data_IF_616277025572
#
_entry.id   IF_616277025572
#
_cell.length_a   1.000
_cell.length_b   1.000
_cell.length_c   1.000
_cell.angle_alpha   90.00
_cell.angle_beta   90.00
_cell.angle_gamma   90.00
#
_symmetry.space_group_name_H-M   'P 1'
#
loop_
_entity.id
_entity.type
_entity.pdbx_description
1 polymer ?
#
# COMPACT_ATOMS: atom_id res chain seq x y z
N UNK A 1 11.08 -0.57 -9.61
CA UNK A 1 12.01 -1.76 -10.60
C UNK A 1 12.85 -1.54 -11.64
N UNK A 2 13.79 -0.72 -12.08
CA UNK A 2 14.22 -0.81 -13.11
C UNK A 2 15.35 -1.89 -13.01
N UNK A 3 15.42 -3.11 -13.93
CA UNK A 3 16.52 -4.01 -14.11
C UNK A 3 16.81 -3.79 -15.80
N UNK A 4 18.45 -4.07 -16.07
CA UNK A 4 19.06 -4.41 -17.67
C UNK A 4 19.26 -5.58 -17.15
N UNK A 5 19.47 -6.62 -18.70
CA UNK A 5 20.01 -7.48 -18.56
C UNK A 5 21.12 -7.72 -18.98
N UNK A 6 22.48 -8.12 -18.26
CA UNK A 6 23.90 -8.49 -18.49
C UNK A 6 23.92 -9.65 -19.41
N UNK A 7 23.27 -10.57 -18.89
CA UNK A 7 23.56 -11.61 -19.79
C UNK A 7 23.27 -11.71 -21.46
N UNK A 8 24.33 -12.05 -22.41
CA UNK A 8 23.53 -12.37 -23.98
C UNK A 8 22.44 -12.54 -24.64
N UNK A 9 22.00 -13.36 -23.37
CA UNK A 9 20.36 -14.35 -23.81
C UNK A 9 20.13 -14.65 -22.26
N UNK A 10 19.12 -13.89 -21.69
CA UNK A 10 18.81 -14.70 -20.37
C UNK A 10 17.37 -14.86 -20.63
N UNK A 11 16.92 -16.40 -19.94
CA UNK A 11 15.50 -17.17 -20.13
C UNK A 11 14.55 -16.50 -19.29
N UNK A 12 13.33 -16.16 -19.53
CA UNK A 12 12.18 -15.68 -18.90
C UNK A 12 11.66 -17.26 -17.97
N UNK A 13 11.52 -17.45 -17.56
CA UNK A 13 10.33 -18.49 -16.73
C UNK A 13 9.62 -18.41 -16.14
N UNK A 14 9.13 -19.54 -16.35
CA UNK A 14 7.25 -19.52 -15.80
C UNK A 14 6.96 -19.40 -14.03
N UNK A 15 8.22 -19.87 -13.37
CA UNK A 15 8.98 -19.85 -12.11
C UNK A 15 10.19 -19.70 -11.91
N UNK A 16 10.14 -18.86 -10.60
CA UNK A 16 11.39 -18.58 -10.18
C UNK A 16 12.42 -19.43 -9.96
N UNK A 17 12.65 -20.19 -10.47
CA UNK A 17 13.23 -21.62 -10.58
C UNK A 17 14.28 -22.59 -12.06
N UNK A 18 15.44 -22.94 -11.90
CA UNK A 18 15.86 -23.18 -13.13
C UNK A 18 15.37 -23.83 -14.10
N UNK A 19 14.65 -24.81 -13.56
CA UNK A 19 14.10 -25.83 -14.03
C UNK A 19 12.93 -25.81 -14.73
N UNK A 20 11.77 -24.67 -14.47
CA UNK A 20 10.68 -24.43 -14.79
C UNK A 20 10.84 -24.05 -16.36
N UNK A 21 9.28 -23.94 -16.73
CA UNK A 21 8.93 -23.59 -18.11
C UNK A 21 9.76 -22.66 -18.83
N UNK A 22 10.71 -22.59 -19.77
CA UNK A 22 10.93 -21.54 -20.30
C UNK A 22 10.07 -20.77 -21.20
N UNK A 23 9.49 -19.39 -20.91
CA UNK A 23 8.20 -18.91 -22.03
C UNK A 23 8.84 -18.03 -22.98
N UNK A 24 10.69 -17.63 -22.22
CA UNK A 24 11.30 -16.97 -23.34
C UNK A 24 12.77 -16.74 -23.13
N UNK A 25 13.28 -16.10 -24.03
CA UNK A 25 14.93 -14.89 -23.69
C UNK A 25 14.27 -13.25 -24.01
N UNK A 26 15.08 -13.10 -23.18
CA UNK A 26 15.54 -11.68 -23.08
C UNK A 26 16.70 -10.63 -23.50
N UNK A 27 17.18 -10.47 -23.94
CA UNK A 27 18.99 -9.93 -25.04
C UNK A 27 19.67 -9.21 -23.87
N UNK A 28 20.55 -9.35 -23.81
CA UNK A 28 21.26 -8.23 -23.23
C UNK A 28 21.32 -6.61 -23.63
N UNK A 29 21.49 -5.97 -22.28
CA UNK A 29 20.95 -4.64 -22.41
C UNK A 29 19.48 -4.13 -22.61
N UNK A 30 18.57 -5.19 -22.30
CA UNK A 30 17.00 -4.81 -22.43
C UNK A 30 16.85 -4.56 -21.24
N UNK A 31 16.02 -3.03 -21.29
CA UNK A 31 15.60 -2.38 -19.92
C UNK A 31 13.89 -3.34 -19.70
N UNK A 32 13.74 -3.57 -18.02
CA UNK A 32 13.05 -4.22 -17.73
C UNK A 32 12.26 -3.25 -16.78
N UNK A 33 10.98 -3.58 -16.63
CA UNK A 33 9.95 -3.10 -15.10
C UNK A 33 10.34 -4.46 -14.10
N UNK A 34 10.48 -4.36 -13.02
CA UNK A 34 11.06 -5.33 -11.96
C UNK A 34 9.68 -4.95 -11.22
N UNK A 35 9.09 -6.17 -11.55
CA UNK A 35 7.70 -6.02 -10.50
C UNK A 35 7.68 -6.42 -9.04
N UNK A 36 8.75 -7.73 -8.96
CA UNK A 36 8.91 -8.09 -7.49
C UNK A 36 10.55 -8.92 -7.80
N UNK A 37 10.87 -9.49 -6.06
CA UNK A 37 12.03 -10.00 -6.31
C UNK A 37 11.70 -11.10 -5.55
N UNK A 38 12.02 -12.20 -5.74
CA UNK A 38 11.52 -13.81 -5.03
C UNK A 38 13.49 -14.79 -5.30
N UNK A 39 13.84 -14.77 -4.15
CA UNK A 39 14.81 -15.85 -4.29
C UNK A 39 16.25 -15.71 -5.35
N UNK A 40 16.43 -14.70 -5.76
CA UNK A 40 17.34 -14.19 -6.41
C UNK A 40 16.88 -14.26 -7.70
N UNK A 41 15.76 -14.31 -7.94
CA UNK A 41 15.16 -13.87 -9.33
C UNK A 41 14.12 -12.49 -9.29
N UNK A 42 13.86 -12.02 -10.48
CA UNK A 42 13.02 -10.94 -10.33
C UNK A 42 11.75 -11.19 -11.65
N UNK A 43 10.92 -11.02 -11.17
CA UNK A 43 9.74 -10.86 -11.60
C UNK A 43 9.20 -9.90 -12.20
N UNK A 44 8.74 -10.22 -13.76
CA UNK A 44 8.73 -9.05 -14.93
C UNK A 44 7.45 -9.79 -15.28
N UNK A 45 6.71 -8.42 -16.15
CA UNK A 45 5.27 -8.93 -17.08
C UNK A 45 6.35 -9.30 -17.80
N UNK A 46 5.84 -10.25 -18.77
CA UNK A 46 6.15 -10.94 -19.98
C UNK A 46 5.44 -11.39 -20.71
N UNK A 47 4.68 -11.08 -21.84
CA UNK A 47 3.69 -11.41 -23.02
C UNK A 47 2.26 -11.01 -21.65
N UNK A 48 2.30 -10.16 -21.21
CA UNK A 48 1.17 -9.82 -19.91
C UNK A 48 0.54 -11.12 -19.30
N UNK A 49 1.75 -11.70 -18.71
CA UNK A 49 1.95 -12.94 -17.95
C UNK A 49 3.29 -12.79 -17.15
N UNK A 50 3.57 -13.34 -15.56
CA UNK A 50 3.95 -12.97 -14.92
C UNK A 50 5.32 -14.10 -15.57
N UNK A 51 6.61 -13.38 -15.37
CA UNK A 51 7.63 -14.31 -16.02
C UNK A 51 8.96 -13.68 -15.12
N UNK A 52 10.26 -14.69 -14.84
CA UNK A 52 11.00 -14.88 -14.02
C UNK A 52 12.48 -15.06 -14.74
N UNK A 53 12.92 -13.91 -13.85
CA UNK A 53 14.50 -13.48 -14.65
C UNK A 53 15.33 -13.80 -13.61
N UNK A 54 16.21 -14.74 -13.98
CA UNK A 54 17.67 -15.13 -12.91
C UNK A 54 18.05 -13.89 -12.31
N UNK A 55 17.99 -13.25 -11.12
CA UNK A 55 18.58 -11.57 -10.31
C UNK A 55 20.37 -11.65 -11.29
N UNK A 56 20.90 -12.58 -11.15
CA UNK A 56 22.47 -12.41 -10.93
C UNK A 56 22.92 -11.94 -12.40
N UNK A 57 21.52 -11.75 -13.12
CA UNK A 57 21.95 -11.33 -14.40
C UNK A 57 21.26 -10.22 -14.76
N UNK A 58 20.76 -9.34 -13.54
CA UNK A 58 20.16 -8.38 -13.84
C UNK A 58 20.48 -7.21 -12.95
N UNK A 59 20.81 -6.00 -13.64
CA UNK A 59 21.42 -5.15 -13.18
C UNK A 59 20.36 -3.63 -12.54
N UNK A 60 20.30 -3.63 -11.18
CA UNK A 60 19.07 -3.00 -10.89
C UNK A 60 19.33 -1.60 -10.48
N UNK A 61 18.36 -0.83 -11.16
CA UNK A 61 18.25 0.53 -11.19
C UNK A 61 17.17 1.70 -10.54
N UNK A 62 17.43 2.26 -9.49
CA UNK A 62 16.54 3.36 -9.04
C UNK A 62 15.31 3.23 -8.92
N UNK A 63 14.12 2.94 -8.02
CA UNK A 63 12.82 2.55 -8.40
C UNK A 63 12.13 3.95 -8.92
N UNK A 64 12.79 5.42 -8.29
CA UNK A 64 12.37 6.52 -8.36
C UNK A 64 12.17 7.35 -10.30
N UNK A 65 12.73 5.93 -10.75
CA UNK A 65 13.05 6.36 -12.57
C UNK A 65 12.03 5.27 -13.31
N UNK A 66 11.36 5.59 -13.63
CA UNK A 66 10.37 5.55 -15.00
C UNK A 66 11.55 6.09 -16.14
N UNK A 67 11.10 4.95 -17.74
CA UNK A 67 11.57 5.51 -19.04
C UNK A 67 10.56 6.08 -19.93
N UNK A 68 10.72 7.00 -20.50
CA UNK A 68 9.46 7.60 -21.54
C UNK A 68 10.58 7.57 -22.89
N UNK A 69 9.43 7.78 -23.99
CA UNK A 69 9.63 7.52 -25.35
C UNK A 69 9.29 8.62 -25.83
N UNK A 70 10.47 9.47 -26.97
CA UNK A 70 9.73 10.61 -28.00
C UNK A 70 9.98 10.23 -28.90
N UNK A 71 8.73 10.05 -30.03
CA UNK A 71 9.25 9.47 -31.51
C UNK A 71 9.69 10.45 -31.80
N UNK A 72 10.78 10.07 -32.67
CA UNK A 72 11.68 10.88 -33.64
C UNK A 72 11.28 11.01 -35.58
N UNK A 73 10.70 9.60 -35.84
CA UNK A 73 10.00 9.93 -37.12
C UNK A 73 8.64 10.42 -37.48
N UNK A 74 8.32 11.10 -38.59
CA UNK A 74 7.39 11.45 -39.07
C UNK A 74 5.88 10.93 -38.58
N UNK A 75 6.04 9.82 -38.79
CA UNK A 75 4.99 8.54 -38.61
C UNK A 75 5.66 7.44 -38.20
N UNK A 76 5.31 6.75 -37.32
CA UNK A 76 5.88 5.53 -36.70
C UNK A 76 4.63 4.64 -36.33
N UNK A 77 4.67 3.44 -37.04
CA UNK A 77 3.68 2.23 -37.13
C UNK A 77 3.71 1.87 -35.42
N UNK A 78 2.69 1.52 -35.05
CA UNK A 78 2.37 0.87 -33.83
C UNK A 78 1.98 -0.88 -34.31
N UNK A 79 2.76 -1.19 -33.45
CA UNK A 79 2.82 -3.15 -33.84
C UNK A 79 2.38 -4.06 -33.12
N UNK A 80 1.48 -5.14 -33.34
CA UNK A 80 1.39 -5.74 -32.17
C UNK A 80 2.35 -7.20 -31.28
N UNK A 81 3.10 -7.36 -32.80
CA UNK A 81 4.36 -7.59 -32.05
C UNK A 81 5.32 -6.51 -32.60
N UNK A 82 6.70 -7.21 -31.65
CA UNK A 82 8.33 -6.98 -31.75
C UNK A 82 8.94 -7.70 -33.16
N UNK A 83 8.58 -7.56 -34.39
CA UNK A 83 8.69 -7.93 -35.13
C UNK A 83 8.04 -6.94 -36.67
N UNK A 84 8.17 -6.95 -38.25
CA UNK A 84 8.21 -5.97 -38.93
C UNK A 84 6.75 -6.61 -39.61
N UNK A 85 6.69 -7.69 -39.59
CA UNK A 85 5.48 -8.59 -40.17
C UNK A 85 4.50 -8.65 -39.92
N UNK A 86 4.46 -8.04 -38.72
CA UNK A 86 2.97 -8.05 -37.43
C UNK A 86 1.89 -7.01 -38.11
N UNK A 87 0.82 -7.20 -37.70
CA UNK A 87 -0.08 -6.10 -38.21
C UNK A 87 0.35 -5.02 -37.18
N UNK A 88 -0.20 -3.50 -38.08
CA UNK A 88 -0.39 -2.67 -37.47
C UNK A 88 -1.49 -2.16 -36.66
N UNK A 89 -1.55 -1.68 -35.59
CA UNK A 89 -2.69 -1.34 -34.63
C UNK A 89 -2.76 0.36 -34.83
N UNK A 90 -1.60 0.96 -35.49
CA UNK A 90 -2.08 2.60 -35.40
C UNK A 90 -0.40 3.18 -35.96
N UNK A 91 -0.60 4.50 -35.60
CA UNK A 91 0.48 5.19 -35.72
C UNK A 91 0.65 6.40 -34.95
N UNK A 92 1.78 6.59 -34.57
CA UNK A 92 2.18 7.99 -33.84
C UNK A 92 3.24 9.01 -34.74
N UNK A 93 3.24 10.04 -34.59
CA UNK A 93 3.60 11.31 -35.00
C UNK A 93 5.27 11.81 -34.64
N UNK A 94 5.75 12.58 -34.98
CA UNK A 94 6.96 12.88 -34.22
C UNK A 94 6.69 13.99 -33.08
N UNK A 95 7.00 14.01 -32.74
CA UNK A 95 6.99 14.39 -30.94
C UNK A 95 6.01 13.90 -29.96
N UNK A 96 5.30 12.61 -30.00
CA UNK A 96 4.63 11.88 -29.61
C UNK A 96 5.52 10.95 -28.61
N UNK A 97 4.78 11.08 -27.23
CA UNK A 97 5.33 10.63 -25.96
C UNK A 97 4.21 9.16 -25.37
N UNK A 98 5.33 8.13 -25.26
CA UNK A 98 5.14 7.40 -24.40
C UNK A 98 5.60 7.33 -23.10
N UNK A 99 4.93 6.07 -22.31
CA UNK A 99 5.82 5.41 -21.12
C UNK A 99 5.94 4.06 -21.73
N UNK A 100 7.09 4.10 -21.60
CA UNK A 100 7.87 3.00 -21.65
C UNK A 100 7.81 1.60 -20.54
N UNK A 101 7.36 0.64 -21.16
CA UNK A 101 6.72 -0.29 -20.12
C UNK A 101 8.41 -1.00 -20.34
N UNK A 102 8.76 -1.62 -21.77
CA UNK A 102 10.08 -2.39 -21.51
C UNK A 102 10.65 -2.14 -23.10
N UNK A 103 12.06 -1.88 -23.42
CA UNK A 103 12.79 -1.84 -24.36
C UNK A 103 13.96 -2.81 -24.69
N UNK A 104 14.28 -2.88 -25.49
CA UNK A 104 15.70 -3.75 -26.28
C UNK A 104 16.21 -2.97 -27.60
N UNK A 105 17.14 -3.70 -28.54
CA UNK A 105 17.91 -3.02 -29.29
C UNK A 105 16.85 -2.77 -30.32
N UNK A 106 15.94 -3.67 -30.36
CA UNK A 106 15.25 -3.26 -32.03
C UNK A 106 14.12 -2.33 -31.79
N UNK A 107 13.38 -3.07 -30.22
CA UNK A 107 11.51 -2.48 -29.85
C UNK A 107 11.92 -1.42 -28.63
N UNK A 108 10.49 -0.88 -28.71
CA UNK A 108 10.24 -0.42 -27.49
C UNK A 108 8.85 -0.56 -27.22
N UNK A 109 8.37 -1.66 -26.52
CA UNK A 109 7.04 -1.69 -25.25
C UNK A 109 6.78 -0.50 -24.65
N UNK A 110 4.53 -0.47 -25.40
CA UNK A 110 4.24 0.52 -24.37
C UNK A 110 2.91 0.22 -24.28
N UNK A 111 1.89 0.57 -23.86
CA UNK A 111 0.91 0.37 -23.83
C UNK A 111 -0.07 0.86 -24.80
N UNK A 112 -0.77 0.66 -25.57
CA UNK A 112 -1.85 1.48 -26.33
C UNK A 112 -3.19 0.54 -26.45
N UNK A 113 -4.04 1.58 -26.25
CA UNK A 113 -5.59 1.09 -25.90
C UNK A 113 -5.34 -0.37 -25.00
N UNK A 114 -5.11 -0.37 -24.09
CA UNK A 114 -5.41 -1.43 -22.72
C UNK A 114 -4.53 -2.60 -23.30
N UNK A 115 -3.65 -2.49 -23.96
CA UNK A 115 -2.74 -3.80 -24.90
C UNK A 115 -1.41 -3.43 -24.89
N UNK A 116 -0.36 -4.16 -24.79
CA UNK A 116 0.95 -4.27 -24.83
C UNK A 116 1.19 -3.94 -26.87
N UNK A 117 1.72 -3.54 -27.09
CA UNK A 117 2.16 -2.44 -28.35
C UNK A 117 3.63 -2.05 -28.41
N UNK A 118 4.52 -2.29 -30.10
CA UNK A 118 5.52 -2.31 -29.89
C UNK A 118 6.03 -0.99 -31.25
N UNK A 119 7.58 -0.93 -30.72
CA UNK A 119 7.63 0.21 -31.42
C UNK A 119 9.04 0.40 -31.86
N UNK A 120 9.48 0.31 -33.46
CA UNK A 120 10.70 0.22 -34.01
C UNK A 120 12.00 1.07 -32.88
N UNK A 121 12.57 0.90 -32.11
CA UNK A 121 13.29 1.08 -31.68
C UNK A 121 14.49 2.84 -31.94
N UNK A 122 14.70 2.39 -33.14
CA UNK A 122 15.52 3.34 -34.16
C UNK A 122 15.13 4.82 -34.15
N UNK A 123 13.45 4.99 -33.65
CA UNK A 123 12.63 5.66 -34.19
C UNK A 123 12.56 6.63 -32.70
N UNK A 124 12.67 6.01 -31.68
CA UNK A 124 12.13 6.41 -30.50
C UNK A 124 13.36 6.86 -29.06
N UNK A 125 12.80 8.19 -28.82
CA UNK A 125 14.37 8.63 -28.03
C UNK A 125 13.94 7.91 -26.60
N UNK A 126 14.74 8.05 -25.64
CA UNK A 126 14.35 7.07 -24.71
C UNK A 126 15.15 7.94 -23.70
N UNK A 127 14.05 9.02 -22.47
CA UNK A 127 14.38 9.88 -21.85
C UNK A 127 14.25 9.09 -20.32
N UNK A 128 15.18 9.33 -19.61
CA UNK A 128 14.80 8.68 -18.04
C UNK A 128 13.91 9.81 -17.69
N UNK A 129 12.56 9.44 -17.14
CA UNK A 129 11.44 10.43 -16.52
C UNK A 129 11.67 9.91 -15.00
N UNK A 130 11.34 10.73 -14.36
CA UNK A 130 11.48 10.83 -12.81
C UNK A 130 9.61 10.37 -12.32
N UNK A 131 9.44 9.23 -11.99
CA UNK A 131 7.95 9.11 -11.81
C UNK A 131 7.09 10.31 -11.81
N UNK A 132 6.19 10.43 -11.98
CA UNK A 132 4.84 11.39 -11.61
C UNK A 132 4.76 11.31 -10.22
N UNK A 133 5.40 12.77 -9.66
CA UNK A 133 5.12 13.53 -8.49
C UNK A 133 3.69 13.70 -8.35
N UNK A 134 3.40 14.36 -7.41
CA UNK A 134 1.90 14.95 -7.08
C UNK A 134 2.58 15.80 -6.09
N UNK A 135 2.33 17.57 -6.55
CA UNK A 135 2.74 18.29 -5.44
C UNK A 135 1.56 19.03 -5.02
N UNK A 136 1.51 19.79 -3.71
CA UNK A 136 0.56 20.31 -3.39
C UNK A 136 1.20 21.70 -3.00
N UNK A 137 0.39 22.82 -3.24
CA UNK A 137 0.45 24.63 -3.81
C UNK A 137 0.15 24.53 -1.62
N UNK A 138 1.29 25.64 -1.65
CA UNK A 138 1.27 25.84 -0.18
C UNK A 138 1.06 27.58 0.16
N UNK A 139 0.77 27.97 -1.18
CA UNK A 139 0.36 29.76 -1.31
C UNK A 139 -1.09 29.87 -2.05
N UNK A 140 -1.64 31.10 -1.23
CA UNK A 140 -3.32 31.56 -1.90
C UNK A 140 -3.26 31.30 -3.14
N UNK A 141 -2.12 31.96 -3.75
CA UNK A 141 -1.95 31.76 -5.05
C UNK A 141 -0.66 31.74 -6.03
N UNK A 142 -0.76 30.60 -6.33
CA UNK A 142 0.73 30.56 -7.95
C UNK A 142 0.92 30.86 -9.04
N UNK A 143 1.41 31.53 -10.00
CA UNK A 143 1.71 31.66 -11.16
C UNK A 143 1.89 30.24 -11.97
N UNK A 144 1.47 30.67 -12.87
CA UNK A 144 1.72 28.78 -14.07
C UNK A 144 2.54 30.10 -14.83
N UNK A 145 4.13 29.37 -15.25
CA UNK A 145 4.68 30.25 -16.35
C UNK A 145 4.74 29.61 -17.48
N UNK A 146 4.99 29.99 -18.75
CA UNK A 146 5.44 29.50 -19.99
C UNK A 146 6.58 28.53 -19.86
N UNK A 147 7.57 29.22 -19.19
CA UNK A 147 9.02 28.45 -18.93
C UNK A 147 9.50 28.62 -17.01
N UNK A 148 10.62 27.80 -16.97
CA UNK A 148 11.38 28.55 -15.63
C UNK A 148 11.96 29.67 -15.16
N UNK A 149 11.01 30.94 -15.53
CA UNK A 149 11.77 32.07 -15.29
C UNK A 149 10.94 32.93 -14.45
N UNK A 150 11.28 34.24 -13.79
CA UNK A 150 10.35 34.99 -13.35
C UNK A 150 10.08 35.95 -14.56
N UNK A 151 10.30 35.77 -15.47
CA UNK A 151 10.22 36.84 -16.28
C UNK A 151 9.50 36.38 -17.73
N UNK A 152 8.90 35.09 -17.43
CA UNK A 152 8.26 34.35 -18.36
C UNK A 152 6.90 34.63 -18.57
N UNK A 153 6.41 34.57 -19.29
CA UNK A 153 4.49 34.90 -19.31
C UNK A 153 3.70 33.97 -18.65
N UNK A 154 2.71 34.87 -18.21
CA UNK A 154 2.21 34.01 -17.13
C UNK A 154 0.90 33.41 -18.13
N UNK A 155 0.72 31.87 -17.68
CA UNK A 155 -0.06 31.16 -18.58
C UNK A 155 -1.22 30.69 -17.25
N UNK A 156 -1.21 30.80 -16.34
CA UNK A 156 -2.31 30.86 -15.48
C UNK A 156 -2.39 30.69 -13.98
N UNK A 157 -2.87 30.74 -13.40
CA UNK A 157 -2.94 30.70 -11.42
C UNK A 157 -3.33 29.25 -11.23
N UNK A 158 -2.87 28.68 -10.07
CA UNK A 158 -3.06 27.73 -9.15
C UNK A 158 -2.96 28.20 -7.11
N UNK A 159 -4.20 27.77 -7.03
CA UNK A 159 -4.28 27.99 -5.56
C UNK A 159 -4.25 27.08 -4.27
N UNK A 160 -3.62 27.74 -3.42
CA UNK A 160 -3.88 26.96 -2.47
C UNK A 160 -4.45 25.85 -1.80
N UNK A 161 -3.80 24.43 -1.42
CA UNK A 161 -4.10 23.31 -1.42
C UNK A 161 -4.46 22.52 -2.79
N UNK A 162 -4.16 23.32 -4.15
CA UNK A 162 -4.43 22.60 -5.26
C UNK A 162 -3.57 21.59 -5.22
N UNK A 163 -3.82 20.14 -5.86
CA UNK A 163 -2.96 18.97 -6.46
C UNK A 163 -2.35 19.27 -7.67
N UNK A 164 -0.85 19.21 -7.81
CA UNK A 164 -0.40 19.39 -9.25
C UNK A 164 -0.13 18.45 -9.46
N UNK A 165 0.07 17.41 -10.82
CA UNK A 165 0.87 16.61 -11.60
C UNK A 165 2.27 17.51 -11.87
N UNK A 166 3.21 16.59 -11.02
CA UNK A 166 4.53 17.28 -11.22
C UNK A 166 5.53 16.21 -12.40
N UNK A 167 5.63 16.84 -14.14
CA UNK A 167 6.38 16.17 -14.88
C UNK A 167 7.61 16.40 -14.80
N UNK A 168 8.33 17.29 -13.93
CA UNK A 168 9.74 17.35 -14.21
C UNK A 168 10.02 18.75 -13.06
N UNK A 169 11.55 18.75 -12.63
CA UNK A 169 12.29 19.80 -11.67
C UNK A 169 12.64 20.04 -13.10
N UNK A 170 12.95 21.39 -12.31
CA UNK A 170 14.29 22.65 -13.68
C UNK A 170 14.86 23.32 -12.61
N UNK A 171 15.60 23.04 -12.37
CA UNK A 171 16.19 24.52 -10.34
C UNK A 171 15.23 24.28 -9.92
N UNK A 172 15.10 25.92 -9.39
CA UNK A 172 14.35 26.73 -8.47
C UNK A 172 12.29 26.36 -8.72
N UNK A 173 12.16 25.62 -10.28
CA UNK A 173 11.09 25.35 -10.81
C UNK A 173 10.51 24.06 -10.85
N UNK A 174 8.83 23.82 -10.71
CA UNK A 174 8.54 22.27 -11.17
C UNK A 174 7.90 22.48 -12.43
N UNK A 175 7.98 22.01 -13.73
CA UNK A 175 6.78 21.67 -14.25
C UNK A 175 6.05 20.68 -14.04
N UNK A 176 4.81 21.21 -14.07
CA UNK A 176 3.27 20.46 -13.92
C UNK A 176 2.23 20.84 -15.21
N UNK A 177 1.17 19.15 -15.33
CA UNK A 177 0.47 19.44 -16.35
C UNK A 177 -0.69 20.80 -15.37
N UNK A 178 -0.86 21.36 -16.77
CA UNK A 178 -1.78 22.53 -16.62
C UNK A 178 -2.82 22.57 -17.45
N UNK A 179 -4.15 22.78 -17.39
CA UNK A 179 -5.25 22.41 -18.34
C UNK A 179 -4.39 22.05 -19.63
N UNK A 180 -4.12 20.47 -19.40
CA UNK A 180 -3.76 19.69 -20.39
C UNK A 180 -2.91 20.35 -21.21
N UNK A 181 -2.05 21.14 -21.06
CA UNK A 181 -0.61 21.66 -21.70
C UNK A 181 0.54 21.28 -20.16
N UNK A 182 1.80 22.20 -20.61
CA UNK A 182 2.49 21.77 -19.30
C UNK A 182 2.94 23.41 -19.52
N UNK A 183 3.30 23.75 -18.01
CA UNK A 183 3.80 24.52 -17.12
C UNK A 183 4.73 24.89 -16.17
N UNK A 184 5.20 26.06 -15.90
CA UNK A 184 6.15 25.53 -14.82
C UNK A 184 5.97 27.01 -13.25
N UNK A 185 6.00 26.19 -12.34
CA UNK A 185 5.57 26.63 -11.09
C UNK A 185 6.58 26.56 -10.20
N UNK A 186 7.22 27.71 -9.47
CA UNK A 186 7.99 27.86 -8.27
C UNK A 186 8.17 26.80 -7.15
N UNK A 187 9.25 25.85 -7.38
CA UNK A 187 9.41 24.85 -6.67
C UNK A 187 8.98 24.88 -4.71
N UNK A 188 9.53 25.97 -4.52
CA UNK A 188 9.09 26.23 -2.91
C UNK A 188 7.88 26.82 -2.30
N UNK A 189 7.17 26.71 -3.24
CA UNK A 189 4.98 26.97 -3.13
C UNK A 189 4.48 25.95 -3.24
N UNK A 190 5.22 24.63 -3.26
CA UNK A 190 4.99 23.05 -3.73
C UNK A 190 5.31 22.44 -2.85
N UNK A 191 4.65 21.61 -1.92
CA UNK A 191 5.25 20.51 -1.12
C UNK A 191 5.18 19.74 -2.33
N UNK A 192 5.91 18.65 -2.24
CA UNK A 192 6.34 17.67 -2.84
C UNK A 192 6.72 16.08 -1.98
N UNK A 193 6.51 16.06 -0.59
CA UNK A 193 6.40 15.28 0.34
C UNK A 193 4.97 14.65 0.02
N UNK A 194 4.54 14.58 -0.85
CA UNK A 194 2.91 13.77 -0.48
C UNK A 194 3.29 11.61 -0.57
N UNK A 195 3.45 11.90 0.66
CA UNK A 195 3.14 10.42 0.97
C UNK A 195 2.11 9.88 0.30
N UNK A 196 1.89 8.67 -0.33
CA UNK A 196 0.89 8.01 -0.90
C UNK A 196 0.21 8.34 0.20
N UNK A 197 -1.46 9.08 -0.47
CA UNK A 197 -2.47 8.61 0.63
C UNK A 197 -2.51 7.80 1.34
N UNK A 198 -2.44 6.33 2.06
CA UNK A 198 -2.92 5.47 2.69
C UNK A 198 -4.61 5.90 2.72
N UNK A 199 -5.04 5.27 1.92
CA UNK A 199 -7.09 5.65 2.40
C UNK A 199 -6.98 5.57 3.83
N UNK A 200 -7.78 6.32 4.92
CA UNK A 200 -7.61 6.47 5.78
C UNK A 200 -8.19 4.69 6.50
N UNK A 201 -7.52 4.00 7.30
CA UNK A 201 -8.05 2.84 7.84
C UNK A 201 -8.80 3.06 9.07
N UNK A 202 -9.94 2.52 9.39
CA UNK A 202 -11.12 3.00 10.20
C UNK A 202 -10.35 1.58 11.22
N UNK A 203 -9.35 2.08 12.79
CA UNK A 203 -9.38 1.04 13.22
C UNK A 203 -10.60 0.63 14.35
N UNK A 204 -10.58 -0.66 14.95
CA UNK A 204 -11.48 -0.99 15.11
C UNK A 204 -11.53 -0.59 16.57
N UNK A 205 -11.46 0.50 16.58
CA UNK A 205 -11.88 1.60 18.19
C UNK A 205 -12.67 0.94 18.97
N UNK A 206 -12.55 1.08 20.46
CA UNK A 206 -13.09 0.83 21.36
C UNK A 206 -14.52 0.70 21.23
N UNK A 207 -15.25 1.43 20.64
CA UNK A 207 -16.91 1.41 20.76
C UNK A 207 -17.08 0.77 19.40
N UNK A 208 -16.45 0.51 18.57
CA UNK A 208 -17.00 -0.89 17.66
C UNK A 208 -17.09 -1.77 17.50
N UNK A 209 -16.76 -2.48 18.35
CA UNK A 209 -16.73 -3.66 18.43
C UNK A 209 -18.20 -3.82 19.79
N UNK A 210 -19.46 -4.46 18.96
CA UNK A 210 -20.34 -4.78 19.83
C UNK A 210 -19.73 -5.92 20.72
N UNK A 211 -20.21 -5.70 22.46
CA UNK A 211 -19.69 -6.35 23.36
C UNK A 211 -20.87 -7.04 23.25
N UNK A 212 -20.60 -8.29 22.70
CA UNK A 212 -21.74 -9.46 22.97
C UNK A 212 -21.40 -10.15 24.06
N UNK A 213 -22.43 -10.42 25.07
CA UNK A 213 -22.06 -11.24 26.03
C UNK A 213 -21.29 -12.14 25.57
N UNK A 214 -19.67 -12.16 26.82
CA UNK A 214 -19.45 -13.45 26.71
C UNK A 214 -19.26 -14.68 26.55
N UNK A 215 -19.55 -15.55 26.27
CA UNK A 215 -19.72 -17.17 26.19
C UNK A 215 -18.96 -17.39 27.46
N UNK A 216 -18.97 -18.09 28.13
CA UNK A 216 -18.29 -17.69 29.25
C UNK A 216 -16.70 -19.22 28.76
N UNK A 217 -15.43 -18.35 28.91
CA UNK A 217 -14.51 -18.85 28.14
C UNK A 217 -14.33 -20.12 28.52
N UNK A 218 -14.96 -20.66 26.84
CA UNK A 218 -14.17 -22.30 27.02
C UNK A 218 -12.65 -22.24 27.53
N UNK A 219 -11.93 -22.49 28.29
CA UNK A 219 -10.68 -22.75 28.79
C UNK A 219 -9.81 -23.15 27.78
N UNK A 220 -9.15 -22.42 26.57
CA UNK A 220 -7.90 -22.69 25.89
C UNK A 220 -6.93 -22.44 27.36
N UNK A 221 -6.56 -23.70 27.93
CA UNK A 221 -5.94 -23.82 29.05
C UNK A 221 -5.40 -22.34 28.88
N UNK A 222 -4.60 -21.19 29.81
CA UNK A 222 -4.00 -20.47 29.55
C UNK A 222 -2.44 -20.85 29.41
N UNK A 223 -2.29 -20.76 28.54
CA UNK A 223 -0.78 -21.03 28.45
C UNK A 223 -0.43 -19.74 28.40
N UNK A 224 0.75 -19.88 29.20
CA UNK A 224 1.72 -18.50 30.22
C UNK A 224 2.90 -18.34 29.11
N UNK A 225 2.22 -17.73 28.07
CA UNK A 225 2.93 -17.35 26.81
C UNK A 225 4.47 -16.72 27.32
N UNK A 226 4.51 -16.43 28.58
CA UNK A 226 5.69 -15.57 28.93
C UNK A 226 5.51 -13.67 28.71
N UNK A 227 4.24 -13.36 27.95
CA UNK A 227 4.10 -11.93 27.51
C UNK A 227 4.02 -10.97 28.98
N UNK A 228 3.43 -11.53 30.17
CA UNK A 228 3.50 -10.70 30.90
C UNK A 228 4.62 -9.86 31.82
N UNK A 229 4.10 -8.98 32.05
CA UNK A 229 4.68 -8.20 33.37
C UNK A 229 5.05 -7.97 34.31
N UNK A 230 6.32 -8.17 34.90
CA UNK A 230 6.38 -8.46 36.55
C UNK A 230 5.67 -7.74 37.18
N UNK A 231 5.41 -6.41 36.67
CA UNK A 231 4.68 -6.11 37.94
C UNK A 231 3.18 -5.71 37.02
N UNK A 232 2.05 -6.51 37.79
CA UNK A 232 0.56 -6.12 36.99
C UNK A 232 0.09 -4.27 37.36
N UNK A 233 -0.83 -4.38 37.06
CA UNK A 233 -1.58 -2.65 37.16
C UNK A 233 -3.33 -3.32 37.47
N UNK A 234 -3.51 -2.25 38.29
CA UNK A 234 -4.78 -3.07 38.63
C UNK A 234 -6.07 -1.96 37.61
N UNK A 235 -6.59 -3.07 37.11
CA UNK A 235 -8.13 -2.55 36.07
C UNK A 235 -8.99 -1.95 36.56
N UNK A 236 -9.11 -0.81 37.78
CA UNK A 236 -9.94 0.18 37.81
C UNK A 236 -10.00 1.36 37.05
N UNK A 237 -11.21 2.07 37.65
CA UNK A 237 -10.97 3.55 37.25
C UNK A 237 -11.64 4.02 35.87
N UNK A 238 -11.44 4.81 35.03
CA UNK A 238 -12.09 5.11 33.83
C UNK A 238 -11.71 4.08 32.37
N UNK A 239 -12.55 4.09 31.44
CA UNK A 239 -12.37 3.13 30.25
C UNK A 239 -10.91 3.15 30.03
N UNK A 240 -9.84 4.03 29.62
CA UNK A 240 -8.85 3.94 28.86
C UNK A 240 -8.25 3.69 29.64
N UNK A 241 -8.49 3.96 31.23
CA UNK A 241 -7.22 3.37 32.31
C UNK A 241 -7.49 1.86 32.60
N UNK A 242 -8.96 1.13 32.05
CA UNK A 242 -8.80 -0.45 32.59
C UNK A 242 -8.34 -0.86 31.01
N UNK A 243 -8.47 -0.12 29.97
CA UNK A 243 -8.16 -0.59 28.09
C UNK A 243 -6.37 -1.04 28.47
N UNK A 244 -5.84 0.09 29.41
CA UNK A 244 -4.08 0.54 29.03
C UNK A 244 -3.31 -0.57 30.27
N UNK A 245 -4.39 -0.92 31.23
CA UNK A 245 -3.86 -1.55 32.33
C UNK A 245 -4.39 -3.06 32.14
N UNK A 246 -5.57 -3.44 31.40
CA UNK A 246 -5.66 -4.58 30.72
C UNK A 246 -4.52 -5.14 29.38
N UNK A 247 -4.46 -4.35 28.50
CA UNK A 247 -3.22 -4.78 27.67
C UNK A 247 -2.06 -4.61 28.10
N UNK A 248 -1.61 -4.09 29.01
CA UNK A 248 -0.01 -4.24 29.67
C UNK A 248 -0.22 -5.83 30.40
N UNK A 249 -1.19 -5.90 31.35
CA UNK A 249 -1.63 -6.93 32.23
C UNK A 249 -1.09 -8.13 31.26
N UNK A 250 -1.75 -7.96 30.01
CA UNK A 250 -1.30 -9.40 29.01
C UNK A 250 -0.02 -9.61 27.90
N UNK A 251 0.05 -8.17 28.05
CA UNK A 251 1.62 -8.13 27.34
C UNK A 251 2.48 -7.04 27.53
N UNK A 252 2.54 -6.95 28.35
CA UNK A 252 3.86 -5.75 29.20
C UNK A 252 5.24 -6.30 28.56
N UNK A 253 5.27 -7.32 29.50
CA UNK A 253 6.96 -7.53 29.14
C UNK A 253 7.24 -7.97 27.97
N UNK A 254 6.34 -8.49 26.39
CA UNK A 254 6.85 -8.55 25.38
C UNK A 254 6.88 -7.03 24.29
N UNK A 255 6.34 -5.94 24.77
CA UNK A 255 5.73 -4.77 24.99
C UNK A 255 7.21 -4.00 24.88
N UNK A 256 7.46 -4.35 25.96
CA UNK A 256 8.80 -3.57 26.65
C UNK A 256 10.28 -3.99 26.25
N UNK A 257 10.30 -5.32 26.16
CA UNK A 257 11.48 -5.70 25.04
C UNK A 257 11.50 -4.94 24.13
N UNK A 258 10.25 -5.31 22.99
CA UNK A 258 10.65 -4.30 21.81
C UNK A 258 10.62 -3.05 21.56
N UNK A 259 10.12 -2.52 23.14
CA UNK A 259 10.06 -0.99 22.96
C UNK A 259 11.58 -0.31 23.42
N UNK A 260 12.37 -1.27 24.27
CA UNK A 260 13.31 -1.27 24.07
C UNK A 260 14.46 -0.84 23.16
N UNK A 261 14.39 -2.16 22.09
CA UNK A 261 15.10 -2.55 21.06
C UNK A 261 14.66 -0.94 20.21
N UNK A 262 13.28 -0.16 20.20
CA UNK A 262 13.49 0.01 19.15
C UNK A 262 13.53 1.72 20.22
N UNK A 263 13.75 2.19 21.38
CA UNK A 263 13.94 3.06 21.89
C UNK A 263 12.41 4.29 22.45
N UNK A 264 11.60 3.47 22.70
CA UNK A 264 9.95 3.77 22.19
C UNK A 264 9.91 3.55 23.71
N UNK A 265 9.22 4.67 24.33
CA UNK A 265 8.28 4.85 25.67
C UNK A 265 7.33 3.29 25.67
N UNK A 266 7.28 2.51 26.13
CA UNK A 266 6.36 1.44 25.86
C UNK A 266 4.95 1.74 26.29
N UNK A 267 4.77 2.92 26.82
CA UNK A 267 3.71 3.58 26.87
C UNK A 267 3.06 4.00 26.03
N UNK A 268 3.54 4.49 24.48
CA UNK A 268 3.17 4.61 23.36
C UNK A 268 2.93 3.33 22.60
N UNK A 269 3.37 2.10 22.88
CA UNK A 269 3.06 0.82 22.15
C UNK A 269 2.08 0.25 22.76
N UNK A 270 1.77 0.44 23.84
CA UNK A 270 0.62 -0.06 24.51
C UNK A 270 -0.60 1.17 24.25
N UNK A 271 -0.42 2.42 23.89
CA UNK A 271 -1.43 2.82 23.37
C UNK A 271 -1.66 2.79 22.07
N UNK A 272 -0.91 2.75 21.47
CA UNK A 272 -1.23 2.67 19.64
C UNK A 272 -2.30 1.22 19.36
N UNK A 273 -2.06 -0.20 20.78
CA UNK A 273 -2.43 -0.90 20.28
C UNK A 273 -4.25 -0.68 21.17
N UNK A 274 -4.07 -0.17 22.39
CA UNK A 274 -5.28 0.16 22.37
C UNK A 274 -6.68 1.26 21.60
N UNK A 275 -5.95 1.75 20.64
CA UNK A 275 -6.65 2.61 20.01
C UNK A 275 -6.85 1.69 18.81
N UNK A 276 -6.12 0.76 18.57
CA UNK A 276 -6.46 0.03 17.24
C UNK A 276 -7.72 -1.28 17.68
N UNK A 277 -7.43 -1.99 18.75
CA UNK A 277 -8.35 -2.92 18.78
C UNK A 277 -8.69 -2.97 20.09
N UNK A 278 -8.34 -1.87 21.52
CA UNK A 278 -8.53 -2.06 22.79
C UNK A 278 -7.20 -3.51 23.31
N UNK A 279 -6.18 -3.29 22.32
CA UNK A 279 -5.41 -4.51 23.02
C UNK A 279 -5.92 -5.83 22.73
N UNK A 280 -6.81 -6.05 21.89
CA UNK A 280 -7.32 -7.31 21.50
C UNK A 280 -6.97 -8.01 20.42
N UNK A 281 -5.97 -9.15 20.01
CA UNK A 281 -5.83 -9.67 19.31
C UNK A 281 -6.92 -10.85 18.63
N UNK A 282 -7.88 -11.53 19.46
CA UNK A 282 -8.91 -12.18 18.90
C UNK A 282 -10.13 -12.21 19.86
N UNK A 283 -10.81 -12.62 19.72
CA UNK A 283 -12.47 -12.34 19.99
C UNK A 283 -13.19 -13.67 20.33
N UNK A 284 -13.28 -13.60 21.49
CA UNK A 284 -13.98 -14.96 22.29
C UNK A 284 -15.57 -15.14 21.58
N UNK A 285 -16.18 -13.79 21.31
CA UNK A 285 -17.54 -14.00 20.99
C UNK A 285 -17.76 -14.37 19.16
N UNK A 286 -16.20 -14.58 18.80
CA UNK A 286 -16.21 -15.29 17.15
C UNK A 286 -15.48 -16.64 17.50
N UNK A 287 -15.54 -17.58 18.38
CA UNK A 287 -14.45 -18.73 18.45
C UNK A 287 -12.81 -18.37 18.55
N UNK A 288 -12.74 -17.44 19.11
CA UNK A 288 -11.38 -17.13 19.49
C UNK A 288 -10.68 -16.91 17.92
N UNK A 289 -11.50 -16.48 17.04
CA UNK A 289 -10.96 -16.19 15.64
C UNK A 289 -10.29 -14.71 16.10
N UNK A 290 -9.31 -14.69 15.20
CA UNK A 290 -8.37 -13.32 14.98
C UNK A 290 -9.08 -12.19 14.92
N UNK A 291 -9.28 -11.22 15.46
CA UNK A 291 -9.93 -9.38 14.84
C UNK A 291 -9.37 -9.51 13.76
N UNK A 292 -10.29 -8.95 13.01
CA UNK A 292 -10.36 -8.36 11.48
C UNK A 292 -11.21 -7.18 11.26
N UNK A 293 -10.90 -6.32 10.59
CA UNK A 293 -11.77 -5.82 9.80
C UNK A 293 -11.55 -5.96 7.92
N UNK A 294 -12.86 -6.12 6.84
CA UNK A 294 -12.95 -6.29 5.76
C UNK A 294 -13.06 -4.81 5.22
N UNK A 295 -12.27 -4.82 4.01
CA UNK A 295 -12.27 -3.69 3.11
C UNK A 295 -13.01 -4.01 1.90
N UNK A 296 -14.19 -3.96 1.60
CA UNK A 296 -14.93 -3.37 0.22
C UNK A 296 -14.06 -2.79 -0.91
N UNK A 297 -13.91 -1.62 -0.44
CA UNK A 297 -12.65 -1.16 -0.98
C UNK A 297 -11.15 -1.30 -2.09
N UNK A 298 -11.01 -2.09 -0.93
CA UNK A 298 -9.47 -2.67 -0.72
C UNK A 298 -9.84 -3.94 -1.66
N UNK A 299 -10.80 -5.04 -1.52
CA UNK A 299 -11.65 -6.09 -2.31
C UNK A 299 -12.01 -5.69 -3.53
N UNK A 300 -12.36 -4.68 -4.10
CA UNK A 300 -12.37 -3.52 -5.00
C UNK A 300 -11.37 -3.48 -6.12
N UNK A 301 -9.98 -2.84 -5.23
CA UNK A 301 -8.88 -2.89 -5.76
C UNK A 301 -8.57 -4.32 -6.00
N UNK A 302 -7.95 -5.26 -5.60
CA UNK A 302 -7.18 -6.14 -5.36
C UNK A 302 -7.61 -7.45 -6.58
N UNK A 303 -9.23 -7.42 -6.29
CA UNK A 303 -10.41 -8.36 -7.22
C UNK A 303 -11.32 -7.59 -8.41
N UNK A 304 -11.63 -6.61 -7.49
CA UNK A 304 -12.63 -6.85 -8.01
C UNK A 304 -13.18 -5.97 -9.62
N UNK A 305 -11.79 -5.38 -9.52
CA UNK A 305 -11.93 -4.50 -11.42
C UNK A 305 -11.72 -5.71 -12.37
N UNK A 306 -11.47 -6.91 -11.85
CA UNK A 306 -11.41 -8.33 -12.39
C UNK A 306 -12.79 -8.72 -12.94
N UNK A 307 -13.75 -8.39 -12.24
CA UNK A 307 -14.91 -9.12 -12.28
C UNK A 307 -15.89 -7.88 -11.91
N UNK A 308 -16.32 -6.73 -12.40
CA UNK A 308 -17.08 -5.80 -11.87
C UNK A 308 -18.52 -5.99 -11.69
N UNK A 309 -19.14 -7.34 -12.38
CA UNK A 309 -20.87 -7.74 -12.13
C UNK A 309 -20.26 -8.53 -10.94
N UNK A 310 -19.54 -9.35 -10.49
CA UNK A 310 -20.15 -10.25 -9.72
C UNK A 310 -19.16 -9.15 -8.51
N UNK A 311 -18.59 -8.77 -8.41
CA UNK A 311 -18.53 -7.76 -7.34
C UNK A 311 -19.28 -7.12 -7.08
N UNK A 312 -20.27 -5.80 -8.36
CA UNK A 312 -21.37 -5.35 -7.61
C UNK A 312 -22.75 -5.81 -7.36
N UNK A 313 -22.57 -7.45 -7.43
CA UNK A 313 -23.61 -8.27 -7.11
C UNK A 313 -23.48 -8.46 -5.58
N UNK A 314 -22.51 -8.83 -4.90
CA UNK A 314 -22.29 -9.01 -3.67
C UNK A 314 -21.57 -8.12 -2.43
N UNK A 315 -21.07 -6.80 -3.37
CA UNK A 315 -20.21 -5.74 -2.47
C UNK A 315 -20.84 -4.44 -3.05
N UNK A 316 -20.97 -3.95 -1.66
CA UNK A 316 -20.51 -1.93 -1.71
C UNK A 316 -19.81 -1.59 -0.77
N UNK A 317 -19.69 -0.12 -1.71
CA UNK A 317 -19.30 0.99 -0.66
C UNK A 317 -20.06 2.33 -0.94
N UNK A 318 -19.51 3.38 0.01
CA UNK A 318 -19.83 4.75 -1.07
C UNK A 318 -18.44 5.04 -1.62
N UNK A 319 -19.07 5.36 -3.15
CA UNK A 319 -18.40 5.90 -3.87
C UNK A 319 -17.18 7.23 -3.58
N UNK A 320 -17.89 8.26 -2.74
CA UNK A 320 -17.74 9.51 -1.96
C UNK A 320 -16.96 9.48 -1.25
N UNK A 321 -16.97 8.54 -0.29
CA UNK A 321 -15.61 8.04 0.28
C UNK A 321 -15.79 6.36 0.82
N UNK A 322 -14.77 6.29 -0.16
CA UNK A 322 -14.36 4.64 -0.29
C UNK A 322 -14.60 3.65 0.76
N UNK A 323 -13.72 3.97 2.20
CA UNK A 323 -13.91 3.52 3.52
C UNK A 323 -15.10 3.74 4.15
N UNK A 324 -16.33 3.84 3.51
CA UNK A 324 -17.47 4.27 4.46
C UNK A 324 -18.88 3.25 3.42
N UNK A 325 -19.81 2.97 4.24
CA UNK A 325 -20.78 2.35 3.87
C UNK A 325 -20.66 0.90 3.10
N UNK A 326 -19.75 0.25 3.70
CA UNK A 326 -19.77 -0.67 3.66
C UNK A 326 -20.68 -2.16 4.23
N UNK A 327 -21.40 -2.68 2.45
CA UNK A 327 -22.45 -3.44 3.03
C UNK A 327 -21.90 -4.58 1.69
N UNK A 328 -22.64 -6.39 2.19
CA UNK A 328 -22.79 -7.07 1.51
C UNK A 328 -23.31 -8.03 1.27
N UNK A 329 -24.01 -9.00 0.31
CA UNK A 329 -25.01 -10.18 0.64
C UNK A 329 -24.55 -11.54 -0.35
N UNK A 330 -24.59 -12.58 0.33
CA UNK A 330 -24.20 -13.87 -0.29
C UNK A 330 -25.03 -13.98 -1.52
N UNK A 331 -26.36 -14.09 -1.02
CA UNK A 331 -27.45 -14.09 -2.29
C UNK A 331 -27.81 -12.33 -2.94
N UNK A 332 -27.51 -12.58 -4.54
CA UNK A 332 -28.71 -11.37 -5.09
C UNK A 332 -29.86 -10.83 -4.63
N UNK A 333 -30.20 -11.78 -4.32
CA UNK A 333 -31.99 -11.37 -3.95
C UNK A 333 -31.92 -11.37 -2.38
N UNK A 334 -30.57 -11.44 -1.61
CA UNK A 334 -30.53 -11.15 -0.13
C UNK A 334 -30.58 -9.66 -0.12
N UNK A 335 -31.43 -9.08 0.79
CA UNK A 335 -30.63 -7.92 1.84
C UNK A 335 -29.61 -7.11 2.32
N UNK A 336 -29.16 -6.00 1.95
CA UNK A 336 -27.90 -5.66 2.02
C UNK A 336 -27.29 -5.34 3.37
N UNK A 337 -26.04 -6.36 3.64
CA UNK A 337 -26.15 -5.91 5.08
C UNK A 337 -24.86 -5.78 5.47
N UNK A 338 -24.50 -4.46 6.81
CA UNK A 338 -23.31 -3.90 7.05
C UNK A 338 -23.03 -4.49 8.09
N UNK A 339 -21.86 -4.94 7.69
CA UNK A 339 -20.77 -6.02 8.70
C UNK A 339 -20.16 -5.45 9.96
N UNK A 340 -19.80 -4.09 9.71
CA UNK A 340 -18.98 -3.66 10.73
C UNK A 340 -18.89 -3.41 11.85
N UNK A 341 -17.83 -3.95 12.55
CA UNK A 341 -18.30 -3.65 14.13
C UNK A 341 -18.77 -4.87 14.66
N UNK A 342 -19.03 -6.41 14.07
CA UNK A 342 -19.33 -7.52 14.28
C UNK A 342 -18.47 -8.48 13.67
N UNK A 343 -17.65 -9.41 14.76
CA UNK A 343 -16.73 -9.77 13.96
C UNK A 343 -17.05 -10.86 13.53
N UNK A 344 -18.28 -12.07 13.73
CA UNK A 344 -18.69 -13.14 13.11
C UNK A 344 -19.00 -12.51 11.64
N UNK A 345 -19.94 -11.02 11.50
CA UNK A 345 -20.02 -10.73 9.97
C UNK A 345 -18.74 -10.24 9.51
N UNK A 346 -18.04 -9.54 10.21
CA UNK A 346 -16.42 -9.35 9.17
C UNK A 346 -15.91 -10.54 8.99
N UNK A 347 -15.88 -12.13 9.45
CA UNK A 347 -15.72 -13.27 9.41
C UNK A 347 -16.18 -13.81 8.23
N UNK A 348 -17.97 -13.83 8.33
CA UNK A 348 -18.50 -13.97 6.82
C UNK A 348 -18.38 -13.28 5.62
N UNK A 349 -18.25 -12.07 5.68
CA UNK A 349 -17.72 -11.41 4.63
C UNK A 349 -16.72 -11.79 3.97
N UNK A 350 -15.05 -12.07 5.16
CA UNK A 350 -14.06 -12.54 4.33
C UNK A 350 -14.15 -14.20 3.90
N UNK A 351 -14.94 -15.20 4.88
CA UNK A 351 -14.75 -16.38 4.07
C UNK A 351 -15.18 -16.58 3.05
N UNK A 352 -16.57 -15.31 2.47
CA UNK A 352 -17.29 -15.57 0.86
C UNK A 352 -15.88 -15.16 -0.16
N UNK A 353 -15.36 -13.98 0.65
CA UNK A 353 -14.08 -13.44 -0.21
C UNK A 353 -13.55 -13.81 -0.91
N UNK A 354 -13.24 -14.88 0.22
CA UNK A 354 -11.48 -15.73 -0.19
C UNK A 354 -11.81 -17.16 -0.79
N UNK A 355 -13.63 -17.30 -1.06
CA UNK A 355 -14.06 -18.27 -1.49
C UNK A 355 -14.13 -17.91 -2.89
N UNK A 356 -14.20 -16.19 -3.49
CA UNK A 356 -13.79 -16.08 -4.87
C UNK A 356 -11.85 -15.77 -4.85
N UNK A 357 -11.62 -14.95 -4.21
CA UNK A 357 -9.88 -15.09 -4.37
C UNK A 357 -9.35 -15.07 -2.80
N UNK A 358 -8.72 -15.75 -2.45
CA UNK A 358 -8.11 -16.12 -1.00
C UNK A 358 -7.09 -14.78 -0.93
N UNK A 359 -6.21 -14.72 -1.95
CA UNK A 359 -5.02 -13.66 -2.07
C UNK A 359 -5.98 -11.86 -1.15
N UNK A 360 -7.03 -11.75 -2.62
CA UNK A 360 -7.28 -10.62 -2.59
C UNK A 360 -7.69 -10.40 -1.33
N UNK A 361 -8.56 -11.32 -0.93
CA UNK A 361 -9.87 -11.11 0.15
C UNK A 361 -8.49 -11.12 1.58
N UNK A 362 -7.00 -11.53 1.65
CA UNK A 362 -6.68 -11.50 2.69
C UNK A 362 -5.70 -10.02 2.44
N UNK A 363 -5.75 -9.71 1.07
CA UNK A 363 -5.01 -8.25 1.29
C UNK A 363 -5.77 -6.95 1.33
N UNK A 364 -7.49 -7.37 1.52
CA UNK A 364 -8.19 -6.55 2.16
C UNK A 364 -8.62 -6.35 3.19
N UNK A 365 -7.64 -7.05 4.41
CA UNK A 365 -8.15 -7.05 5.69
C UNK A 365 -7.49 -6.36 6.46
N UNK A 366 -7.72 -5.95 7.46
CA UNK A 366 -6.58 -5.07 8.92
C UNK A 366 -6.70 -6.33 9.46
N UNK A 367 -5.58 -6.87 10.31
CA UNK A 367 -5.40 -7.85 10.79
C UNK A 367 -5.18 -7.75 12.53
N UNK A 368 -5.42 -8.60 13.26
CA UNK A 368 -5.01 -8.52 14.34
C UNK A 368 -5.09 -6.93 15.30
N UNK A 369 -4.34 -7.35 16.97
CA UNK A 369 -4.40 -6.16 17.50
C UNK A 369 -3.76 -5.24 16.79
N UNK A 370 -2.90 -4.97 16.48
CA UNK A 370 -2.50 -3.97 15.17
C UNK A 370 -3.47 -3.03 14.41
N UNK A 371 -4.03 -4.16 13.96
CA UNK A 371 -5.37 -3.57 12.44
C UNK A 371 -4.21 -3.57 11.45
N UNK A 372 -3.13 -3.77 11.28
CA UNK A 372 -1.80 -4.56 10.09
C UNK A 372 -2.38 -4.33 8.79
N UNK A 373 -3.41 -3.74 7.44
CA UNK A 373 -3.97 -4.11 6.60
C UNK A 373 -2.70 -5.25 5.79
N UNK A 374 -3.38 -6.78 5.08
CA UNK A 374 -2.74 -7.32 4.58
C UNK A 374 -1.67 -7.01 4.00
N UNK A 375 -2.48 -6.52 2.75
CA UNK A 375 -1.49 -5.65 2.04
C UNK A 375 -0.09 -4.97 2.24
N UNK A 376 0.30 -5.03 3.45
CA UNK A 376 1.28 -4.72 3.95
C UNK A 376 2.67 -6.08 4.36
N UNK A 377 1.78 -7.12 4.48
CA UNK A 377 2.56 -8.41 4.46
C UNK A 377 4.15 -8.32 3.79
N UNK A 378 4.40 -8.12 2.76
CA UNK A 378 6.19 -7.91 2.37
C UNK A 378 6.84 -6.86 3.63
N UNK A 379 6.38 -5.76 3.59
CA UNK A 379 7.16 -4.73 4.45
C UNK A 379 7.23 -5.06 6.06
N UNK A 380 6.36 -5.96 6.29
CA UNK A 380 6.30 -6.45 7.61
C UNK A 380 7.39 -7.84 7.86
N UNK A 381 7.99 -8.51 6.65
CA UNK A 381 9.02 -9.51 6.61
C UNK A 381 8.21 -10.49 5.58
N UNK A 382 6.88 -10.94 5.57
CA UNK A 382 6.48 -12.13 4.90
C UNK A 382 6.34 -11.96 3.35
N UNK A 383 6.34 -14.04 3.45
CA UNK A 383 6.64 -13.84 1.89
C UNK A 383 5.17 -13.83 0.95
N UNK A 384 4.29 -14.12 1.83
CA UNK A 384 2.82 -13.52 0.97
C UNK A 384 1.77 -13.09 2.44
N UNK A 385 0.68 -12.90 2.01
CA UNK A 385 -0.56 -12.37 2.79
C UNK A 385 -0.73 -13.48 3.25
N UNK A 386 -0.63 -15.01 2.85
CA UNK A 386 -1.15 -16.12 3.42
C UNK A 386 -0.24 -16.44 4.76
N UNK A 387 0.69 -16.11 4.43
CA UNK A 387 1.81 -16.29 5.34
C UNK A 387 1.58 -15.72 6.50
N UNK A 388 1.38 -14.21 6.40
CA UNK A 388 1.29 -13.30 7.71
C UNK A 388 -0.30 -13.56 8.37
N UNK A 389 -1.36 -14.04 7.21
CA UNK A 389 -2.35 -14.56 7.79
C UNK A 389 -2.42 -15.66 9.00
N UNK A 390 -1.65 -16.60 8.46
CA UNK A 390 -1.67 -17.87 8.98
C UNK A 390 -0.73 -17.79 10.17
N UNK A 391 0.10 -16.75 9.93
CA UNK A 391 1.03 -16.61 11.58
C UNK A 391 0.11 -15.77 12.61
N UNK A 392 -0.29 -14.54 12.16
CA UNK A 392 -1.25 -14.15 12.79
C UNK A 392 -2.36 -14.85 13.73
N UNK A 393 -2.82 -15.43 12.78
CA UNK A 393 -3.77 -16.51 13.27
C UNK A 393 -3.30 -17.45 14.05
N UNK A 394 -2.02 -17.93 14.50
CA UNK A 394 -1.63 -18.28 15.41
C UNK A 394 -1.05 -17.88 16.48
N UNK A 395 -1.05 -17.05 16.95
CA UNK A 395 -0.37 -15.98 18.11
C UNK A 395 -0.34 -14.87 18.27
N UNK A 396 -0.70 -14.32 19.42
CA UNK A 396 -0.71 -12.79 19.74
C UNK A 396 0.59 -12.04 19.45
N UNK A 397 1.65 -13.11 19.67
CA UNK A 397 3.16 -12.56 19.24
C UNK A 397 3.88 -11.74 18.25
N UNK A 398 2.88 -12.92 16.97
CA UNK A 398 3.21 -12.33 15.61
C UNK A 398 2.29 -10.97 15.31
N UNK A 399 1.09 -10.76 16.13
CA UNK A 399 0.44 -9.36 16.04
C UNK A 399 1.14 -7.93 16.55
N UNK A 400 2.18 -8.59 18.14
CA UNK A 400 3.14 -7.34 18.33
C UNK A 400 4.26 -7.52 17.92
N UNK A 401 5.15 -8.45 17.49
CA UNK A 401 5.93 -8.42 16.43
C UNK A 401 5.71 -7.25 14.87
N UNK A 402 4.30 -7.92 14.38
CA UNK A 402 4.20 -7.39 13.68
C UNK A 402 4.20 -5.94 13.38
N UNK A 403 3.46 -5.32 14.50
CA UNK A 403 3.32 -4.01 15.08
C UNK A 403 4.77 -3.14 14.75
N UNK A 404 5.77 -3.49 14.86
CA UNK A 404 7.07 -2.88 15.43
C UNK A 404 7.54 -3.25 13.95
N UNK A 405 7.47 -4.27 13.34
CA UNK A 405 8.16 -4.14 12.03
C UNK A 405 7.32 -3.57 11.64
N UNK A 406 6.40 -3.03 11.09
CA UNK A 406 5.16 -2.38 10.45
C UNK A 406 6.33 -0.86 10.71
N UNK A 407 6.39 -0.32 12.05
CA UNK A 407 6.89 0.97 11.92
C UNK A 407 7.91 1.68 11.07
N UNK A 408 8.22 2.37 10.27
CA UNK A 408 8.83 3.25 9.96
C UNK A 408 10.17 3.71 10.22
N UNK A 409 11.25 4.14 9.73
CA UNK A 409 11.92 4.85 10.91
C UNK A 409 11.54 6.44 11.31
N UNK A 410 10.81 6.98 10.43
CA UNK A 410 9.65 8.00 10.87
C UNK A 410 8.90 7.80 11.87
N UNK A 411 8.08 6.92 11.52
CA UNK A 411 6.76 6.59 12.63
C UNK A 411 7.91 5.94 14.37
N UNK A 412 8.87 5.47 14.22
CA UNK A 412 9.34 5.29 15.32
C UNK A 412 10.23 6.88 15.98
N UNK A 413 10.80 7.49 15.35
CA UNK A 413 11.17 8.96 15.51
C UNK A 413 9.70 9.56 16.58
N UNK A 414 8.43 9.70 15.48
CA UNK A 414 7.41 10.14 15.86
C UNK A 414 6.93 9.92 17.91
N UNK A 415 6.97 8.69 17.76
CA UNK A 415 6.51 7.91 19.03
C UNK A 415 7.80 8.37 20.08
N UNK A 416 9.03 8.51 19.58
CA UNK A 416 10.19 8.69 20.09
C UNK A 416 9.93 9.89 21.26
N UNK A 417 9.48 10.97 20.38
CA UNK A 417 8.92 12.40 20.43
C UNK A 417 7.83 12.56 20.86
N UNK A 418 7.02 11.83 21.40
CA UNK A 418 5.61 11.69 21.73
C UNK A 418 4.71 12.80 20.57
N UNK A 419 4.86 13.09 19.29
CA UNK A 419 4.53 13.73 18.35
C UNK A 419 3.02 12.41 17.76
N UNK A 420 2.41 12.39 18.26
CA UNK A 420 1.27 11.54 18.47
C UNK A 420 0.10 11.66 17.16
N UNK A 421 0.13 12.73 16.30
CA UNK A 421 -0.41 13.18 15.72
C UNK A 421 -0.09 12.99 14.51
N UNK A 422 1.35 13.66 14.34
CA UNK A 422 2.25 12.64 13.06
C UNK A 422 2.86 11.34 13.29
N UNK A 423 2.80 10.48 13.57
CA UNK A 423 2.58 9.01 13.59
C UNK A 423 1.26 8.63 12.98
N UNK A 424 0.44 8.78 14.06
CA UNK A 424 -1.46 8.54 13.49
C UNK A 424 -1.77 9.14 11.95
N UNK A 425 -1.08 10.22 11.09
CA UNK A 425 -0.72 10.22 10.12
C UNK A 425 -0.25 9.97 8.63
N UNK A 426 0.88 8.95 9.87
CA UNK A 426 1.52 8.00 8.51
C UNK A 426 1.10 6.02 8.72
N UNK A 427 0.51 5.60 10.04
CA UNK A 427 0.30 5.05 10.83
C UNK A 427 -1.39 4.46 10.02
N UNK A 428 -2.24 5.91 10.61
CA UNK A 428 -3.73 5.04 9.81
C UNK A 428 -4.29 6.32 8.99
N UNK A 429 -3.20 7.02 8.31
CA UNK A 429 -3.30 8.14 7.13
C UNK A 429 -3.97 9.39 7.44
N UNK A 430 -3.60 9.98 6.80
CA UNK A 430 -3.27 11.81 6.89
C UNK A 430 -4.96 12.12 7.41
N UNK A 431 -6.00 11.70 7.08
CA UNK A 431 -7.54 12.33 7.13
C UNK A 431 -8.72 12.58 8.49
N UNK A 432 -7.74 11.19 9.19
CA UNK A 432 -8.32 11.12 10.85
C UNK A 432 -6.99 11.36 11.98
N UNK A 433 -5.82 12.39 11.33
CA UNK A 433 -4.66 11.91 12.10
C UNK A 433 -4.65 12.49 13.34
N UNK A 434 -5.53 13.75 13.69
CA UNK A 434 -5.72 14.66 14.91
C UNK A 434 -6.25 14.32 15.63
N UNK A 435 -7.69 12.86 15.61
CA UNK A 435 -8.68 12.66 16.08
C UNK A 435 -7.63 11.01 16.95
N UNK A 436 -6.84 10.46 15.44
CA UNK A 436 -6.28 9.51 16.10
C UNK A 436 -5.09 9.48 16.94
N UNK A 437 -4.38 10.56 17.07
CA UNK A 437 -3.38 10.86 17.85
C UNK A 437 -3.70 11.54 18.95
N UNK A 438 -5.03 12.34 18.98
CA UNK A 438 -5.54 12.42 20.79
C UNK A 438 -5.75 10.97 21.50
N UNK A 439 -6.47 10.44 20.46
CA UNK A 439 -6.97 9.26 21.37
C UNK A 439 -5.43 8.29 21.85
N UNK A 440 -4.56 8.18 21.15
CA UNK A 440 -3.18 7.61 20.94
C UNK A 440 -2.30 8.83 22.44
N UNK A 441 -2.67 10.04 22.67
CA UNK A 441 -2.01 10.44 23.17
C UNK A 441 -3.14 10.29 24.91
N UNK A 442 -4.18 10.28 24.95
CA UNK A 442 -5.34 10.31 26.23
C UNK A 442 -4.70 8.22 26.64
N UNK A 443 -4.79 7.69 25.55
CA UNK A 443 -4.22 5.95 26.62
C UNK A 443 -2.51 6.17 27.18
N UNK A 444 -1.64 6.76 26.43
CA UNK A 444 -0.41 7.34 26.51
C UNK A 444 -0.41 8.04 28.30
N UNK A 445 -1.43 8.57 28.37
CA UNK A 445 -1.55 9.85 29.62
C UNK A 445 -1.75 9.24 30.77
N UNK A 446 -3.04 8.13 30.52
CA UNK A 446 -3.84 6.98 31.01
C UNK A 446 -2.87 6.30 31.73
N UNK A 447 -1.64 6.04 31.06
CA UNK A 447 -0.97 4.64 31.53
C UNK A 447 0.45 4.81 32.23
N UNK A 448 0.54 6.61 32.16
CA UNK A 448 1.49 6.98 33.05
C UNK A 448 1.29 7.23 33.96
N UNK A 449 -0.18 7.49 34.35
CA UNK A 449 -0.78 7.96 35.73
C UNK A 449 -0.85 6.55 36.35
N UNK A 450 -0.43 5.13 35.44
CA UNK A 450 -0.85 3.72 36.35
C UNK A 450 0.41 3.68 36.96
N UNK A 451 1.85 3.65 36.33
CA UNK A 451 3.01 3.49 36.38
C UNK A 451 3.82 4.35 37.97
#
# INVERSE_FOLDING_TARGET
MLGTITASRLNVRSQPDQHSNKLGEIVKGTVVNILAQKNGWYEILYNKLPGFLFGQYVDLRDDSITQAGIITARLLNIRERPDTSSPILGTLGKGSKIDVISSNQNWVEFSFKESSAYLARDYVELHLQESLSFGKVTVQLLNVRQSPSLSAPVIGQVKLDDKLEIISSVGEWLEIRFNKINGFAAAQYINTNTDEEIPPTIPIGPNQIEEEPERPAVSRESVNDGFEPTKLISEVGGPEERKVAATWNRYGALLEDLSQDKQIDVACTVAVLCVESSGRGFSSANNDRMIIRFENHKFWKYWGKQDPEKFRRHFRYNSGKAWTGHQWRADSQAEWQSFHGRQNAEWEVLDFARSIDNDAALLSISMGAPQIMGFHYQAIGYQSVQEMFDDFNAGIKAHIEGLFNFMSPAMIQHLQRLKFESFAGLYNGSGQKKKYGRWIKNHYDAFKRRQ
#
